data_IF_678403126867
#
_entry.id   IF_678403126867
#
_cell.length_a   1.000
_cell.length_b   1.000
_cell.length_c   1.000
_cell.angle_alpha   90.00
_cell.angle_beta   90.00
_cell.angle_gamma   90.00
#
_symmetry.space_group_name_H-M   'P 1'
#
loop_
_entity.id
_entity.type
_entity.pdbx_description
1 polymer ?
#
# COMPACT_ATOMS: atom_id res chain seq x y z
N UNK A 1 8.43 5.74 -14.09
CA UNK A 1 8.47 5.43 -13.01
C UNK A 1 8.46 6.60 -11.80
N UNK A 2 6.42 5.95 -11.12
CA UNK A 2 6.21 7.00 -10.50
C UNK A 2 6.36 6.46 -8.68
N UNK A 3 6.32 7.10 -7.57
CA UNK A 3 6.73 7.06 -6.37
C UNK A 3 5.85 7.61 -5.27
N UNK A 4 5.40 7.08 -4.96
CA UNK A 4 4.57 7.73 -3.56
C UNK A 4 4.98 7.31 -2.50
N UNK A 5 4.95 7.94 -1.46
CA UNK A 5 5.66 8.67 0.19
C UNK A 5 4.40 8.37 0.82
N UNK A 6 3.72 7.79 1.77
CA UNK A 6 2.71 7.96 2.58
C UNK A 6 2.98 7.82 3.77
N UNK A 7 3.02 8.82 4.81
CA UNK A 7 3.23 8.50 6.23
C UNK A 7 2.11 8.93 6.90
N UNK A 8 1.43 7.96 7.98
CA UNK A 8 0.85 7.94 8.84
C UNK A 8 0.98 7.87 10.40
N UNK A 9 1.28 8.69 11.35
CA UNK A 9 1.61 8.73 12.58
C UNK A 9 0.83 8.41 13.29
N UNK A 10 -0.79 8.75 13.43
CA UNK A 10 -1.64 7.59 14.45
C UNK A 10 -2.85 8.00 13.85
N UNK A 11 -3.87 6.70 13.31
CA UNK A 11 -4.67 6.26 12.82
C UNK A 11 -6.01 5.52 14.03
N UNK A 12 -6.77 5.65 13.95
CA UNK A 12 -7.81 5.18 14.79
C UNK A 12 -8.56 3.90 13.61
N UNK A 13 -8.17 3.71 12.86
CA UNK A 13 -8.90 3.08 11.70
C UNK A 13 -8.14 3.70 10.27
N UNK A 14 -7.38 3.20 9.53
CA UNK A 14 -6.85 3.49 8.49
C UNK A 14 -7.13 2.43 7.13
N UNK A 15 -7.82 2.76 6.05
CA UNK A 15 -7.80 2.29 4.55
C UNK A 15 -7.42 2.78 3.47
N UNK A 16 -6.26 2.25 3.18
CA UNK A 16 -6.25 2.38 1.71
C UNK A 16 -6.39 1.11 0.61
N UNK A 17 -7.19 2.10 -0.14
CA UNK A 17 -7.55 1.45 -1.48
C UNK A 17 -6.39 2.41 -2.78
N UNK A 18 -5.93 1.32 -3.17
CA UNK A 18 -5.23 2.03 -4.54
C UNK A 18 -4.59 1.18 -5.48
N UNK A 19 -5.94 1.86 -7.04
CA UNK A 19 -6.05 0.95 -8.23
C UNK A 19 -4.77 1.38 -8.89
N UNK A 20 -3.57 0.51 -9.58
CA UNK A 20 -2.74 1.05 -10.78
C UNK A 20 -3.76 0.45 -12.07
N UNK A 21 -3.80 1.04 -12.34
CA UNK A 21 -4.06 0.36 -14.26
C UNK A 21 -2.74 -0.09 -15.02
N UNK A 22 -2.21 0.81 -15.22
CA UNK A 22 -0.63 0.24 -15.86
C UNK A 22 0.48 1.20 -15.45
N UNK A 23 1.23 0.45 -15.02
CA UNK A 23 2.79 0.79 -13.87
C UNK A 23 4.12 0.26 -14.73
N UNK A 24 5.02 0.66 -15.55
CA UNK A 24 6.11 0.44 -15.61
C UNK A 24 7.05 1.35 -13.98
N UNK A 25 7.39 0.77 -13.31
CA UNK A 25 8.05 1.08 -12.09
C UNK A 25 7.50 1.86 -11.55
N UNK A 26 6.61 1.30 -10.72
CA UNK A 26 5.20 2.03 -9.74
C UNK A 26 6.80 1.48 -8.24
N UNK A 27 6.77 2.58 -7.24
CA UNK A 27 7.02 2.27 -6.46
C UNK A 27 5.59 3.10 -5.38
N UNK A 28 5.65 2.09 -4.55
CA UNK A 28 4.70 2.66 -2.93
C UNK A 28 5.04 2.25 -1.77
N UNK A 29 5.64 3.12 -1.04
CA UNK A 29 5.98 3.62 0.62
C UNK A 29 5.38 3.78 1.51
N UNK A 30 4.91 2.91 2.45
CA UNK A 30 3.70 3.14 3.04
C UNK A 30 4.59 3.22 5.03
N UNK A 31 4.31 4.49 5.60
CA UNK A 31 4.72 4.59 7.24
C UNK A 31 3.97 4.54 8.01
N UNK A 32 3.58 3.92 8.83
CA UNK A 32 2.27 3.91 9.72
C UNK A 32 3.18 3.71 11.37
N UNK A 33 3.19 4.66 12.32
CA UNK A 33 4.00 4.67 13.60
C UNK A 33 2.53 4.13 14.56
N UNK A 34 1.23 4.55 14.34
CA UNK A 34 0.22 3.88 15.32
C UNK A 34 -0.85 3.63 14.86
N UNK A 35 -1.51 2.55 14.69
CA UNK A 35 -2.65 2.17 14.43
C UNK A 35 -3.62 1.15 15.03
N UNK A 36 -4.64 1.41 15.61
CA UNK A 36 -5.59 0.33 15.78
C UNK A 36 -5.67 -0.37 14.70
N UNK A 37 -6.32 -0.10 13.72
CA UNK A 37 -6.65 -0.79 12.39
C UNK A 37 -6.42 -0.67 11.38
N UNK A 38 -5.51 -1.28 10.48
CA UNK A 38 -5.10 -0.77 9.17
C UNK A 38 -5.44 -1.57 8.19
N UNK A 39 -6.22 -1.23 6.75
CA UNK A 39 -6.19 -1.80 5.85
C UNK A 39 -5.96 -1.50 4.88
N UNK A 40 -5.05 -2.40 3.87
CA UNK A 40 -4.29 -1.99 2.44
C UNK A 40 -5.03 -2.99 1.26
N UNK A 41 -5.37 -2.29 0.95
CA UNK A 41 -6.28 -3.11 -0.76
C UNK A 41 -5.51 -2.38 -1.97
N UNK A 42 -4.45 -3.34 -2.78
CA UNK A 42 -3.65 -2.74 -3.69
C UNK A 42 -3.98 -3.78 -4.81
N UNK A 43 -4.58 -2.96 -5.83
CA UNK A 43 -4.62 -3.99 -7.40
C UNK A 43 -4.46 -3.38 -8.49
N UNK A 44 -3.58 -4.36 -9.00
CA UNK A 44 -2.16 -3.88 -9.80
C UNK A 44 -2.90 -4.81 -11.34
N UNK A 45 -3.27 -3.72 -12.25
CA UNK A 45 -3.94 -4.68 -13.99
C UNK A 45 -2.66 -4.63 -14.79
N UNK A 46 -1.83 -3.99 -15.21
CA UNK A 46 -1.23 -3.80 -16.15
C UNK A 46 0.43 -3.78 -15.69
N UNK A 47 1.40 -4.40 -14.94
CA UNK A 47 2.34 -3.96 -14.37
C UNK A 47 4.00 -4.56 -15.29
N UNK A 48 4.96 -3.94 -15.34
CA UNK A 48 6.39 -3.94 -16.37
C UNK A 48 7.09 -4.07 -14.40
N UNK A 49 6.90 -4.30 -13.69
CA UNK A 49 8.04 -3.57 -12.03
C UNK A 49 6.89 -2.99 -11.51
N UNK A 50 7.03 -3.47 -9.98
CA UNK A 50 6.41 -2.69 -8.86
C UNK A 50 7.17 -3.00 -8.11
N UNK A 51 7.03 -2.40 -6.97
CA UNK A 51 7.77 -2.24 -5.67
C UNK A 51 6.68 -1.50 -4.36
N UNK A 52 6.50 -2.38 -3.36
CA UNK A 52 5.59 -2.16 -2.25
C UNK A 52 6.37 -2.39 -1.29
N UNK A 53 6.56 -1.50 -0.21
CA UNK A 53 7.34 -1.21 1.13
C UNK A 53 6.20 -0.65 2.09
N UNK A 54 5.85 -1.78 2.79
CA UNK A 54 5.27 -1.62 4.35
C UNK A 54 5.65 -1.55 5.41
N UNK A 55 5.90 -0.12 6.41
CA UNK A 55 6.13 -0.66 7.70
C UNK A 55 5.36 0.06 8.61
N UNK A 56 5.39 -1.00 9.37
CA UNK A 56 4.49 -0.64 10.89
C UNK A 56 5.02 -0.85 11.87
N UNK A 57 5.11 0.36 12.90
CA UNK A 57 5.58 0.33 14.39
C UNK A 57 4.78 -0.45 14.94
N UNK A 58 3.34 0.00 15.08
CA UNK A 58 2.88 -0.44 16.26
C UNK A 58 1.68 -0.60 15.55
N UNK A 59 0.66 -1.91 15.44
CA UNK A 59 -0.60 -1.72 15.05
C UNK A 59 -0.66 -2.73 15.85
N UNK A 60 -2.98 -2.84 16.70
CA UNK A 60 -3.36 -3.58 16.88
C UNK A 60 -4.10 -4.76 15.81
N UNK A 61 -4.09 -4.34 14.44
CA UNK A 61 -4.37 -5.40 13.66
C UNK A 61 -4.15 -5.02 12.15
N UNK A 62 -3.57 -5.49 11.44
CA UNK A 62 -3.72 -5.43 9.77
C UNK A 62 -4.27 -6.22 8.61
N UNK A 63 -4.73 -5.52 7.81
CA UNK A 63 -5.12 -6.79 6.76
C UNK A 63 -4.39 -6.10 5.68
N UNK A 64 -3.94 -6.81 4.39
CA UNK A 64 -3.35 -6.77 3.20
C UNK A 64 -3.61 -7.01 2.44
N UNK A 65 -4.11 -7.03 1.00
CA UNK A 65 -4.74 -7.18 0.17
C UNK A 65 -3.58 -6.92 -1.42
N UNK A 66 -3.30 -7.88 -1.93
CA UNK A 66 -2.70 -7.43 -3.21
C UNK A 66 -3.16 -8.27 -4.06
N UNK A 67 -3.95 -8.32 -5.43
CA UNK A 67 -4.25 -8.55 -6.57
C UNK A 67 -3.29 -8.03 -7.27
N UNK A 68 -2.41 -8.93 -8.17
CA UNK A 68 -1.67 -8.66 -9.50
C UNK A 68 -2.36 -9.54 -10.61
N UNK A 69 -3.04 -8.87 -11.37
CA UNK A 69 -3.43 -9.35 -12.62
C UNK A 69 -2.05 -8.76 -13.67
N UNK A 70 -1.97 -9.94 -14.75
CA UNK A 70 -0.94 -9.48 -15.85
C UNK A 70 -2.03 -10.25 -16.79
N UNK A 71 -1.57 -9.13 -18.00
CA UNK A 71 -1.93 -9.24 -19.14
C UNK A 71 -0.87 -10.47 -19.96
#
# INVERSE_FOLDING_TARGET
SRAYHLKVEQACGYSLHLTVEEACGYSLHLTVKQARGYSLHLTVEQACGYSLHLTVEEACGYSLHLTVEQA
#
